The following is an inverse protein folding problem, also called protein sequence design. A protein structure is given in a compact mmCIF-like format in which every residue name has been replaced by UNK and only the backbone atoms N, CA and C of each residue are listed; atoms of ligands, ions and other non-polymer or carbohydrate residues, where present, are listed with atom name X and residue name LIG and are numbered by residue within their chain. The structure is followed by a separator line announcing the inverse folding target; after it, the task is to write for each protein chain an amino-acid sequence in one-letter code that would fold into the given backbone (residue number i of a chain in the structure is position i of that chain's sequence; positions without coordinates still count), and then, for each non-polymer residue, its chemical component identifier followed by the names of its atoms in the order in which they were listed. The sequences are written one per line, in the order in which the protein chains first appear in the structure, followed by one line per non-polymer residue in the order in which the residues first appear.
data_IF_563518996552
#
_entry.id   IF_563518996552
#
_cell.length_a   1.000
_cell.length_b   1.000
_cell.length_c   1.000
_cell.angle_alpha   90.00
_cell.angle_beta   90.00
_cell.angle_gamma   90.00
#
_symmetry.space_group_name_H-M   'P 1'
#
loop_
_entity.id
_entity.type
_entity.pdbx_description
1 polymer ?
#
# COMPACT_ATOMS: atom_id res chain seq x y z
N UNK A 1 -2.46 -17.15 -5.29
CA UNK A 1 -1.67 -15.96 -5.16
C UNK A 1 -1.11 -15.62 -6.16
N UNK A 2 -1.30 -14.03 -6.40
CA UNK A 2 -1.26 -13.38 -7.91
C UNK A 2 0.10 -13.26 -7.65
N UNK A 3 1.49 -13.18 -6.96
CA UNK A 3 2.86 -12.88 -7.63
C UNK A 3 3.71 -13.76 -8.20
N UNK A 4 3.23 -15.19 -7.79
CA UNK A 4 4.37 -16.20 -8.01
C UNK A 4 4.90 -16.15 -9.61
N UNK A 5 4.01 -15.76 -10.32
CA UNK A 5 4.62 -15.19 -12.15
C UNK A 5 5.08 -14.16 -11.99
N UNK A 6 5.60 -13.43 -11.57
CA UNK A 6 6.17 -12.18 -11.65
C UNK A 6 7.50 -12.52 -11.73
N UNK A 7 8.09 -12.09 -12.95
CA UNK A 7 9.85 -11.90 -13.39
C UNK A 7 10.73 -10.93 -12.45
N UNK A 8 9.96 -10.19 -11.52
CA UNK A 8 10.90 -10.07 -9.96
C UNK A 8 11.03 -10.15 -8.95
N UNK A 9 11.66 -9.99 -8.49
CA UNK A 9 11.56 -10.33 -6.57
C UNK A 9 11.18 -8.92 -6.03
N UNK A 10 10.25 -9.29 -4.94
CA UNK A 10 10.00 -8.30 -4.29
C UNK A 10 10.79 -7.92 -2.93
N UNK A 11 11.60 -6.49 -3.01
CA UNK A 11 12.06 -6.41 -1.97
C UNK A 11 11.52 -6.03 -0.53
N UNK A 12 10.81 -5.12 -1.24
CA UNK A 12 10.15 -4.57 0.19
C UNK A 12 8.66 -4.06 -0.66
N UNK A 13 7.63 -3.85 0.46
CA UNK A 13 6.18 -3.24 0.00
C UNK A 13 5.51 -2.16 1.44
N UNK A 14 5.54 -1.07 1.14
CA UNK A 14 5.21 -0.31 2.35
C UNK A 14 3.93 0.28 1.55
N UNK A 15 2.89 0.62 2.60
CA UNK A 15 1.57 1.37 2.45
C UNK A 15 1.59 2.33 3.26
N UNK A 16 0.67 2.99 3.19
CA UNK A 16 0.51 4.57 3.97
C UNK A 16 -0.91 5.35 3.21
N UNK A 17 -1.67 5.26 4.83
CA UNK A 17 -2.74 6.29 4.34
C UNK A 17 -3.09 7.23 4.89
N UNK A 18 -3.28 8.53 4.25
CA UNK A 18 -3.14 9.78 4.69
C UNK A 18 -5.13 10.60 4.85
N UNK A 19 -5.09 11.05 6.10
CA UNK A 19 -6.18 11.27 6.32
C UNK A 19 -6.68 12.70 6.77
N UNK A 20 -7.03 13.99 6.62
CA UNK A 20 -7.14 15.23 7.09
C UNK A 20 -5.66 15.95 7.36
N UNK A 21 -4.76 15.78 5.71
CA UNK A 21 -2.88 15.80 6.10
C UNK A 21 -2.54 14.88 6.96
N UNK A 22 -2.79 13.76 7.49
CA UNK A 22 -1.93 12.90 8.54
C UNK A 22 -2.06 11.66 7.93
N UNK A 23 -0.70 11.76 8.05
CA UNK A 23 -0.01 9.97 7.53
C UNK A 23 -0.18 9.40 8.31
N UNK A 24 -0.24 8.14 8.05
CA UNK A 24 -0.35 6.93 9.00
C UNK A 24 0.27 5.52 8.37
N UNK A 25 1.06 4.73 8.30
CA UNK A 25 1.90 3.65 8.02
C UNK A 25 1.53 2.35 8.38
N UNK A 26 0.80 1.46 7.62
CA UNK A 26 0.19 0.33 7.81
C UNK A 26 1.22 -0.54 8.09
N UNK A 27 1.54 -1.67 8.84
CA UNK A 27 1.85 -2.90 9.45
C UNK A 27 1.43 -3.39 7.91
N UNK A 28 2.69 -4.06 6.76
CA UNK A 28 2.45 -5.18 6.11
C UNK A 28 3.15 -6.54 6.65
N UNK A 29 2.15 -7.21 6.30
CA UNK A 29 2.85 -8.85 6.14
C UNK A 29 2.80 -9.34 5.12
N UNK A 30 3.78 -9.43 5.03
CA UNK A 30 3.84 -10.14 2.89
C UNK A 30 3.93 -9.11 2.27
N UNK A 31 2.55 -9.72 1.82
CA UNK A 31 1.57 -8.59 0.76
C UNK A 31 0.30 -7.73 1.22
N UNK A 32 -0.06 -8.12 2.41
CA UNK A 32 -1.19 -8.12 3.26
C UNK A 32 -1.04 -6.59 4.15
N UNK A 33 -2.24 -6.16 4.24
CA UNK A 33 -2.24 -5.31 5.29
C UNK A 33 -3.74 -5.18 5.25
N UNK A 34 -4.46 -4.22 6.56
CA UNK A 34 -5.70 -4.01 7.17
C UNK A 34 -6.03 -2.15 6.72
N UNK A 35 -6.66 -1.86 6.08
CA UNK A 35 -7.19 -0.52 6.11
C UNK A 35 -7.36 -0.19 7.34
N UNK A 36 -7.91 1.02 7.59
CA UNK A 36 -8.04 1.35 8.91
C UNK A 36 -9.87 1.35 8.08
N UNK A 37 -10.46 0.81 9.60
CA UNK A 37 -11.96 0.96 10.09
C UNK A 37 -12.84 2.01 10.23
N UNK A 38 -12.04 3.32 10.57
CA UNK A 38 -12.98 4.53 10.93
C UNK A 38 -13.47 4.96 8.93
N UNK A 39 -14.47 5.28 9.12
CA UNK A 39 -15.33 6.05 8.43
C UNK A 39 -14.91 7.54 7.59
N UNK A 40 -14.56 7.22 6.38
CA UNK A 40 -14.14 8.79 6.03
C UNK A 40 -13.23 8.58 4.48
N UNK A 41 -12.70 9.75 3.98
CA UNK A 41 -11.84 10.26 3.00
C UNK A 41 -10.83 9.68 3.23
N UNK A 42 -9.81 8.83 2.60
CA UNK A 42 -8.29 8.44 2.36
C UNK A 42 -7.82 8.52 1.16
N UNK A 43 -6.59 8.81 1.21
CA UNK A 43 -5.67 8.65 -0.07
C UNK A 43 -4.87 7.50 0.69
N UNK A 44 -4.72 6.34 -0.25
CA UNK A 44 -3.85 5.20 -0.22
C UNK A 44 -2.64 5.40 -1.00
N UNK A 45 -1.45 5.58 -0.27
CA UNK A 45 -0.27 5.38 -0.89
C UNK A 45 0.73 3.63 -0.67
N UNK A 46 1.14 3.25 -2.16
CA UNK A 46 1.49 2.06 -1.99
C UNK A 46 2.35 2.45 -2.80
N UNK A 47 4.14 1.80 -2.13
CA UNK A 47 5.19 1.57 -2.79
C UNK A 47 6.00 0.13 -2.83
N UNK A 48 5.97 -0.40 -4.17
CA UNK A 48 6.76 -1.60 -4.21
C UNK A 48 8.05 -0.98 -4.70
N UNK A 49 9.09 -1.97 -4.27
CA UNK A 49 10.25 -1.96 -4.59
C UNK A 49 10.77 -3.27 -5.09
N UNK A 50 11.48 -3.38 -5.90
CA UNK A 50 11.94 -5.16 -6.48
C UNK A 50 13.30 -4.66 -7.23
N UNK A 51 14.03 -5.51 -7.41
CA UNK A 51 15.10 -5.84 -7.92
C UNK A 51 15.10 -5.29 -9.18
N UNK A 52 14.00 -4.81 -10.10
CA UNK A 52 13.91 -4.26 -10.97
C UNK A 52 13.69 -2.58 -11.19
N UNK A 53 13.42 -2.30 -10.28
CA UNK A 53 12.84 -0.70 -9.76
C UNK A 53 11.90 -0.66 -9.28
N UNK A 54 11.51 0.41 -9.23
CA UNK A 54 10.19 0.77 -8.23
C UNK A 54 9.24 0.93 -8.58
N UNK A 55 7.83 1.35 -8.01
CA UNK A 55 6.50 1.56 -8.45
C UNK A 55 5.87 1.69 -7.59
N UNK A 56 5.21 2.98 -7.67
CA UNK A 56 4.30 4.04 -6.79
C UNK A 56 2.47 3.76 -7.59
N UNK A 57 1.63 3.55 -6.68
CA UNK A 57 0.27 3.97 -6.85
C UNK A 57 -0.24 4.89 -5.74
N UNK A 58 -1.10 5.80 -5.61
CA UNK A 58 -1.07 6.66 -5.18
C UNK A 58 -2.95 6.73 -5.51
N UNK A 59 -3.85 6.36 -4.33
CA UNK A 59 -5.36 6.12 -5.03
C UNK A 59 -6.20 7.08 -4.10
N UNK A 60 -7.43 7.51 -4.22
CA UNK A 60 -8.32 8.04 -3.20
C UNK A 60 -9.08 6.55 -2.99
N UNK A 61 -9.90 6.59 -1.43
CA UNK A 61 -10.94 5.56 -1.10
C UNK A 61 -11.63 5.86 -0.04
N UNK A 62 -13.24 5.75 -0.10
CA UNK A 62 -14.04 6.37 0.65
C UNK A 62 -14.46 4.93 0.99
N UNK A 63 -14.23 4.94 2.80
CA UNK A 63 -14.97 3.90 3.77
C UNK A 63 -16.25 4.55 4.31
N UNK A 64 -17.21 3.55 3.96
CA UNK A 64 -18.77 3.85 3.80
C UNK A 64 -19.21 3.34 5.24
#
# INVERSE_FOLDING_TARGET
MLFEHADFKTKGLSVSVWQNDKKYDLEVNKVSFYFPKEKGEYVIEVNLQTDRGNAQYIGNVVMK
#
